data_IF_296584104325
#
_entry.id   IF_296584104325
#
_cell.length_a   1.000
_cell.length_b   1.000
_cell.length_c   1.000
_cell.angle_alpha   90.00
_cell.angle_beta   90.00
_cell.angle_gamma   90.00
#
_symmetry.space_group_name_H-M   'P 1'
#
loop_
_entity.id
_entity.type
_entity.pdbx_description
1 polymer ?
#
# COMPACT_ATOMS: atom_id res chain seq x y z
N UNK A 1 -31.36 -29.96 24.79
CA UNK A 1 -30.48 -29.10 24.73
C UNK A 1 -31.73 -28.35 25.44
N UNK A 2 -31.27 -27.58 26.58
CA UNK A 2 -32.17 -26.62 27.23
C UNK A 2 -31.82 -25.46 26.53
N UNK A 3 -33.53 -24.64 26.04
CA UNK A 3 -33.62 -23.49 25.07
C UNK A 3 -33.09 -22.45 26.59
N UNK A 4 -32.03 -22.00 26.49
CA UNK A 4 -32.00 -20.56 27.37
C UNK A 4 -32.77 -19.51 27.51
N UNK A 5 -34.07 -19.22 27.54
CA UNK A 5 -35.00 -18.48 27.75
C UNK A 5 -34.35 -17.02 27.92
N UNK A 6 -33.88 -16.08 27.13
CA UNK A 6 -32.98 -14.88 27.20
C UNK A 6 -34.17 -14.14 28.25
N UNK A 7 -33.60 -13.49 29.24
CA UNK A 7 -34.32 -12.79 30.39
C UNK A 7 -35.15 -11.41 29.59
N UNK A 8 -34.73 -11.03 28.46
CA UNK A 8 -35.81 -10.50 27.33
C UNK A 8 -37.37 -11.10 27.71
N UNK A 9 -37.17 -12.31 26.98
CA UNK A 9 -38.41 -12.38 26.36
C UNK A 9 -38.95 -13.48 28.11
N UNK A 10 -38.74 -13.48 28.61
CA UNK A 10 -39.64 -14.52 29.76
C UNK A 10 -40.50 -13.95 30.41
N UNK A 11 -41.07 -12.92 30.73
CA UNK A 11 -42.45 -12.17 30.87
C UNK A 11 -43.54 -11.88 30.13
N UNK A 12 -43.45 -12.62 28.74
CA UNK A 12 -44.01 -12.89 27.86
C UNK A 12 -45.14 -14.07 27.78
N UNK A 13 -46.08 -13.91 27.84
CA UNK A 13 -46.54 -15.11 27.86
C UNK A 13 -46.65 -15.69 26.55
N UNK A 14 -47.24 -17.20 26.35
CA UNK A 14 -46.68 -17.93 25.30
C UNK A 14 -45.30 -17.61 24.26
N UNK A 15 -44.27 -18.02 24.68
CA UNK A 15 -42.83 -18.42 24.08
C UNK A 15 -42.96 -19.54 23.82
N UNK A 16 -42.75 -19.74 22.62
CA UNK A 16 -42.58 -21.13 21.93
C UNK A 16 -41.44 -21.53 22.03
N UNK A 17 -40.95 -23.37 22.45
CA UNK A 17 -40.10 -24.16 22.91
C UNK A 17 -39.70 -24.94 21.65
N UNK A 18 -40.16 -24.48 20.37
CA UNK A 18 -39.48 -24.77 18.78
C UNK A 18 -37.91 -25.03 18.87
N UNK A 19 -37.21 -25.35 17.90
CA UNK A 19 -35.71 -24.74 17.40
C UNK A 19 -36.20 -23.65 17.17
N UNK A 20 -35.09 -22.82 17.35
CA UNK A 20 -34.70 -21.47 16.16
C UNK A 20 -35.23 -21.68 14.86
N UNK A 21 -33.97 -22.97 14.64
CA UNK A 21 -33.68 -23.15 12.92
C UNK A 21 -34.32 -24.22 12.64
N UNK A 22 -34.97 -24.43 11.53
CA UNK A 22 -35.48 -25.35 11.00
C UNK A 22 -34.80 -25.26 9.63
N UNK A 23 -33.31 -25.95 9.15
CA UNK A 23 -32.51 -26.63 8.36
C UNK A 23 -32.97 -27.46 7.93
N UNK A 24 -32.30 -28.03 6.65
CA UNK A 24 -31.78 -29.43 5.88
C UNK A 24 -30.50 -29.97 6.36
N UNK A 25 -30.31 -31.39 6.44
CA UNK A 25 -29.22 -31.41 6.70
C UNK A 25 -28.47 -31.27 5.75
N UNK A 26 -26.99 -30.05 6.49
CA UNK A 26 -25.97 -30.09 5.59
C UNK A 26 -24.96 -30.81 4.47
N UNK A 27 -25.75 -30.90 3.63
CA UNK A 27 -25.25 -31.69 2.00
C UNK A 27 -23.96 -31.61 2.27
N UNK A 28 -22.97 -32.62 2.43
CA UNK A 28 -21.82 -32.49 1.85
C UNK A 28 -20.90 -32.17 0.34
N UNK A 29 -21.98 -31.37 -0.11
CA UNK A 29 -21.48 -30.99 -1.82
C UNK A 29 -20.58 -30.21 -1.66
N UNK A 30 -19.62 -29.54 -0.71
CA UNK A 30 -18.11 -29.39 -1.05
C UNK A 30 -17.58 -29.60 -0.32
N UNK A 31 -17.24 -31.08 -0.22
CA UNK A 31 -16.05 -32.19 0.20
C UNK A 31 -15.88 -32.44 -1.34
N UNK A 32 -16.37 -32.45 -2.57
CA UNK A 32 -15.66 -32.29 -3.72
C UNK A 32 -15.45 -31.48 -4.46
N UNK A 33 -14.97 -30.16 -4.71
CA UNK A 33 -14.23 -29.91 -5.99
C UNK A 33 -13.36 -30.78 -6.40
N UNK A 34 -13.15 -31.30 -6.69
CA UNK A 34 -12.56 -32.04 -8.56
C UNK A 34 -12.88 -30.69 -9.35
N UNK A 35 -12.11 -30.03 -9.30
CA UNK A 35 -11.87 -28.99 -10.37
C UNK A 35 -12.33 -29.58 -11.41
N UNK A 36 -13.87 -30.20 -11.95
CA UNK A 36 -14.49 -30.28 -12.98
C UNK A 36 -14.60 -28.97 -13.71
N UNK A 37 -13.83 -29.30 -15.02
CA UNK A 37 -13.45 -29.76 -16.59
C UNK A 37 -15.20 -28.49 -16.85
N UNK A 38 -15.43 -27.28 -16.78
CA UNK A 38 -16.78 -25.98 -17.22
C UNK A 38 -16.17 -24.82 -17.06
N UNK A 39 -15.15 -23.89 -16.72
CA UNK A 39 -15.37 -22.58 -17.33
C UNK A 39 -13.93 -22.26 -16.97
N UNK A 40 -13.15 -21.76 -18.31
CA UNK A 40 -11.79 -20.91 -18.30
C UNK A 40 -12.12 -19.43 -17.51
N UNK A 41 -11.53 -19.55 -15.94
CA UNK A 41 -11.00 -18.55 -15.64
C UNK A 41 -9.93 -18.76 -15.29
N UNK A 42 -8.97 -17.87 -16.29
CA UNK A 42 -7.82 -17.56 -16.38
C UNK A 42 -6.70 -18.01 -15.08
N UNK A 43 -6.40 -19.11 -15.02
CA UNK A 43 -4.85 -19.08 -14.31
C UNK A 43 -3.89 -18.22 -14.85
N UNK A 44 -3.74 -17.09 -14.76
CA UNK A 44 -3.00 -16.02 -15.50
C UNK A 44 -2.87 -15.23 -14.32
N UNK A 45 -1.90 -15.58 -13.30
CA UNK A 45 -1.03 -14.83 -12.60
C UNK A 45 -0.37 -15.99 -11.91
N UNK A 46 0.57 -16.69 -12.10
CA UNK A 46 1.98 -17.32 -11.76
C UNK A 46 3.20 -17.57 -12.74
N UNK A 47 3.94 -16.93 -12.54
CA UNK A 47 5.58 -16.77 -13.26
C UNK A 47 5.80 -17.92 -13.55
N UNK A 48 5.75 -19.08 -12.93
CA UNK A 48 5.72 -20.32 -12.43
C UNK A 48 6.10 -21.33 -13.33
N UNK A 49 4.46 -21.69 -14.34
CA UNK A 49 4.43 -22.71 -15.33
C UNK A 49 5.17 -23.44 -16.52
N UNK A 50 6.26 -24.14 -16.28
CA UNK A 50 7.65 -24.44 -17.26
C UNK A 50 6.99 -25.63 -17.71
N UNK A 51 6.88 -25.30 -18.55
CA UNK A 51 6.79 -26.38 -19.97
C UNK A 51 5.58 -27.29 -20.21
N UNK A 52 4.16 -26.88 -20.73
CA UNK A 52 3.36 -27.24 -21.44
C UNK A 52 4.18 -27.10 -23.13
N UNK A 53 4.39 -27.96 -23.63
CA UNK A 53 4.82 -28.07 -25.15
C UNK A 53 3.46 -28.58 -25.74
N UNK A 54 2.43 -27.85 -25.73
CA UNK A 54 0.98 -28.33 -26.58
C UNK A 54 0.49 -27.03 -26.85
N UNK A 55 1.37 -26.03 -27.74
CA UNK A 55 0.93 -25.48 -28.24
C UNK A 55 0.95 -25.50 -29.97
N UNK A 56 1.29 -27.06 -30.70
CA UNK A 56 1.25 -26.94 -31.92
C UNK A 56 -0.38 -27.57 -32.51
N UNK A 57 -1.57 -27.19 -31.75
CA UNK A 57 -2.82 -27.13 -32.27
C UNK A 57 -3.92 -26.20 -32.19
N UNK A 58 -3.15 -24.84 -31.81
CA UNK A 58 -3.82 -23.55 -31.90
C UNK A 58 -3.03 -22.63 -32.85
N UNK A 59 -3.04 -22.15 -34.00
CA UNK A 59 -2.86 -21.34 -34.66
C UNK A 59 -2.57 -19.64 -34.01
N UNK A 60 -2.39 -20.19 -32.49
CA UNK A 60 -2.19 -18.88 -32.00
C UNK A 60 -1.00 -18.79 -31.44
N UNK A 61 -0.13 -18.17 -30.96
CA UNK A 61 0.58 -18.23 -30.13
C UNK A 61 0.19 -17.64 -29.01
N UNK A 62 0.11 -17.95 -27.85
CA UNK A 62 0.62 -17.89 -26.37
C UNK A 62 1.68 -17.75 -25.80
N UNK A 63 2.63 -16.67 -26.70
CA UNK A 63 3.89 -16.32 -26.33
C UNK A 63 3.60 -15.27 -24.46
N UNK A 64 3.88 -15.84 -23.10
CA UNK A 64 3.53 -15.24 -22.23
C UNK A 64 4.58 -13.74 -22.16
N UNK A 65 3.98 -12.72 -21.94
CA UNK A 65 4.74 -11.48 -21.57
C UNK A 65 5.63 -12.13 -20.76
N UNK A 66 7.19 -11.69 -20.43
CA UNK A 66 7.74 -11.05 -19.44
C UNK A 66 8.06 -10.08 -18.90
N UNK A 67 7.01 -9.04 -18.20
CA UNK A 67 7.07 -7.74 -18.10
C UNK A 67 8.78 -7.63 -17.22
N UNK A 68 9.17 -7.93 -16.32
CA UNK A 68 10.99 -7.67 -15.91
C UNK A 68 11.65 -7.77 -17.21
N UNK A 69 11.48 -8.47 -17.79
CA UNK A 69 12.75 -8.85 -19.53
C UNK A 69 11.60 -7.65 -20.56
N UNK A 70 10.80 -7.35 -20.63
CA UNK A 70 10.10 -6.18 -21.13
C UNK A 70 10.35 -5.41 -20.55
N UNK A 71 10.56 -4.83 -19.75
CA UNK A 71 11.33 -3.48 -19.08
C UNK A 71 12.62 -3.01 -19.07
N UNK A 72 13.26 -4.65 -19.18
CA UNK A 72 14.63 -4.18 -19.67
C UNK A 72 14.87 -4.03 -20.93
N UNK A 73 14.64 -4.79 -22.08
CA UNK A 73 14.08 -4.02 -23.41
C UNK A 73 14.13 -2.64 -23.77
N UNK A 74 12.64 -2.09 -22.85
CA UNK A 74 12.81 -0.45 -23.31
C UNK A 74 13.00 0.34 -22.06
N UNK A 75 13.75 -0.29 -21.51
CA UNK A 75 14.45 0.76 -20.53
C UNK A 75 15.60 1.78 -20.77
N UNK A 76 16.34 1.37 -22.10
CA UNK A 76 17.31 2.18 -22.79
C UNK A 76 16.50 2.88 -23.85
N UNK A 77 15.22 3.06 -24.15
CA UNK A 77 13.99 3.49 -25.21
C UNK A 77 14.11 4.74 -24.32
N UNK A 78 14.26 6.18 -24.73
CA UNK A 78 13.73 6.99 -24.37
C UNK A 78 13.08 8.06 -25.68
N UNK A 79 11.46 8.40 -25.45
CA UNK A 79 10.50 8.75 -26.45
C UNK A 79 10.33 10.26 -25.89
N UNK A 80 10.74 10.94 -27.16
CA UNK A 80 10.61 12.73 -27.39
C UNK A 80 8.88 12.06 -27.40
N UNK A 81 7.93 13.29 -27.20
CA UNK A 81 6.62 13.47 -27.70
C UNK A 81 6.17 14.97 -27.43
N UNK A 82 7.60 15.91 -27.60
CA UNK A 82 7.09 17.63 -27.68
C UNK A 82 6.53 18.41 -29.12
N UNK A 83 6.93 17.70 -30.01
CA UNK A 83 6.69 17.62 -31.38
C UNK A 83 5.62 16.91 -31.70
N UNK A 84 4.74 16.47 -31.35
CA UNK A 84 4.07 15.17 -32.18
C UNK A 84 2.77 15.53 -32.55
N UNK A 85 2.31 15.92 -33.52
CA UNK A 85 0.98 16.24 -34.20
C UNK A 85 0.47 15.01 -34.96
N UNK A 86 -1.00 14.36 -34.47
CA UNK A 86 -1.77 13.57 -34.81
C UNK A 86 -3.08 14.15 -35.21
N UNK A 87 -3.13 15.38 -35.37
CA UNK A 87 -4.02 15.77 -36.13
C UNK A 87 -3.57 15.26 -37.86
N UNK A 88 -5.08 15.23 -38.40
CA UNK A 88 -4.78 14.08 -39.36
C UNK A 88 -4.69 15.21 -40.35
N UNK A 89 -3.94 16.53 -40.46
CA UNK A 89 -3.43 17.44 -41.40
C UNK A 89 -2.91 17.34 -42.55
N UNK A 90 -3.34 16.62 -43.33
CA UNK A 90 -2.00 16.14 -44.87
C UNK A 90 -1.61 16.98 -45.40
N UNK A 91 -1.69 18.33 -44.75
CA UNK A 91 -0.91 19.33 -45.85
C UNK A 91 0.96 19.67 -45.31
N UNK A 92 1.21 18.43 -44.28
CA UNK A 92 2.50 18.90 -43.38
C UNK A 92 3.05 17.66 -43.12
N UNK A 93 4.10 17.31 -43.38
CA UNK A 93 5.22 15.96 -43.17
C UNK A 93 4.83 15.48 -41.23
N UNK A 94 4.13 14.38 -41.62
CA UNK A 94 3.44 13.98 -40.08
C UNK A 94 4.73 13.93 -39.23
N UNK A 95 4.27 14.41 -38.36
CA UNK A 95 5.10 14.64 -37.18
C UNK A 95 5.28 13.25 -35.97
N UNK A 96 5.88 12.55 -35.68
CA UNK A 96 5.40 11.45 -35.13
C UNK A 96 6.38 11.31 -33.78
N UNK A 97 5.92 10.45 -32.77
CA UNK A 97 7.35 10.17 -31.59
C UNK A 97 8.62 9.74 -32.22
N UNK A 98 9.43 10.42 -31.81
CA UNK A 98 10.69 10.25 -32.00
C UNK A 98 11.61 9.29 -30.86
N UNK A 99 12.09 8.44 -31.03
CA UNK A 99 12.51 7.44 -30.51
C UNK A 99 14.18 7.44 -30.35
N UNK A 100 14.89 7.86 -29.16
CA UNK A 100 16.20 7.59 -29.11
C UNK A 100 16.18 6.61 -28.27
N UNK A 101 17.42 5.41 -28.98
CA UNK A 101 17.78 4.25 -28.55
C UNK A 101 19.21 4.68 -28.21
N UNK A 102 19.73 5.04 -27.35
CA UNK A 102 21.66 4.60 -27.16
C UNK A 102 21.80 3.30 -26.92
N UNK A 103 21.46 2.59 -28.48
CA UNK A 103 22.06 1.04 -28.65
C UNK A 103 23.35 1.33 -28.04
N UNK A 104 23.92 0.26 -26.98
CA UNK A 104 24.72 -0.59 -27.20
C UNK A 104 25.09 -1.79 -28.25
N UNK A 105 24.99 -1.10 -29.64
CA UNK A 105 25.20 -2.33 -30.75
C UNK A 105 26.76 -3.25 -30.51
N UNK A 106 26.33 -4.03 -30.16
CA UNK A 106 26.64 -5.56 -29.85
C UNK A 106 27.38 -6.17 -31.60
N UNK A 107 27.94 -6.04 -32.00
CA UNK A 107 28.78 -6.07 -33.17
C UNK A 107 29.31 -7.42 -33.65
N UNK A 108 28.78 -8.78 -34.11
CA UNK A 108 29.30 -10.04 -33.74
C UNK A 108 31.07 -10.31 -34.62
N UNK A 109 32.13 -9.43 -34.29
CA UNK A 109 33.35 -9.17 -34.53
C UNK A 109 33.76 -8.71 -33.54
N UNK A 110 34.39 -8.81 -32.96
CA UNK A 110 34.96 -8.70 -31.75
C UNK A 110 36.51 -7.23 -31.37
N UNK A 111 35.34 -6.12 -31.83
CA UNK A 111 36.26 -5.08 -31.74
C UNK A 111 34.82 -3.75 -30.70
N UNK A 112 34.89 -3.57 -29.88
CA UNK A 112 34.50 -2.32 -29.15
C UNK A 112 34.64 -1.45 -29.37
N UNK A 113 33.64 -0.98 -30.77
CA UNK A 113 33.91 0.60 -31.58
C UNK A 113 32.69 1.29 -31.07
N UNK A 114 33.15 1.87 -29.98
CA UNK A 114 32.52 3.45 -29.48
C UNK A 114 31.77 4.24 -30.62
N UNK A 115 31.41 3.63 -31.35
CA UNK A 115 30.28 4.84 -32.71
C UNK A 115 29.55 5.37 -31.87
N UNK A 116 29.16 5.93 -31.88
CA UNK A 116 28.07 7.11 -32.23
C UNK A 116 27.45 7.26 -33.73
N UNK A 117 26.45 6.43 -33.92
CA UNK A 117 26.12 5.95 -34.57
C UNK A 117 24.54 6.66 -34.46
N UNK A 118 24.49 7.95 -34.01
CA UNK A 118 23.86 9.12 -34.58
C UNK A 118 23.40 9.60 -35.58
N UNK A 119 22.23 9.43 -36.12
CA UNK A 119 22.12 9.95 -37.69
C UNK A 119 22.45 11.23 -37.40
N UNK A 120 23.06 12.16 -38.41
CA UNK A 120 23.96 13.28 -38.83
C UNK A 120 22.50 14.43 -38.43
N UNK A 121 20.97 14.04 -38.29
CA UNK A 121 20.47 15.14 -38.07
C UNK A 121 20.09 15.32 -36.80
N UNK A 122 20.57 14.87 -36.10
CA UNK A 122 20.94 14.72 -34.29
C UNK A 122 21.72 15.08 -33.48
N UNK A 123 22.74 15.98 -33.93
CA UNK A 123 23.90 16.53 -33.13
C UNK A 123 23.57 17.57 -32.09
N UNK A 124 23.71 17.42 -30.84
CA UNK A 124 23.67 17.76 -29.62
C UNK A 124 24.39 19.13 -30.15
N UNK A 125 23.58 20.72 -29.83
CA UNK A 125 23.85 21.82 -30.33
C UNK A 125 25.85 21.92 -29.48
N UNK A 126 26.35 20.99 -28.51
CA UNK A 126 27.34 21.20 -27.73
C UNK A 126 28.83 20.54 -28.86
N UNK A 127 28.00 19.38 -29.24
CA UNK A 127 28.79 18.10 -30.02
C UNK A 127 28.89 18.98 -31.11
N UNK A 128 28.33 19.55 -32.08
CA UNK A 128 28.07 20.15 -32.96
C UNK A 128 29.19 21.19 -33.01
N UNK A 129 29.61 22.30 -31.77
CA UNK A 129 30.20 23.55 -32.01
C UNK A 129 31.30 22.52 -31.76
N UNK A 130 31.60 21.49 -30.97
CA UNK A 130 33.11 20.66 -30.47
C UNK A 130 33.55 20.19 -31.93
N UNK A 131 32.61 20.16 -33.08
CA UNK A 131 32.41 19.28 -33.95
C UNK A 131 33.74 20.54 -35.00
N UNK A 132 32.71 21.82 -34.86
CA UNK A 132 33.18 23.01 -36.32
C UNK A 132 34.42 23.32 -35.46
N UNK A 133 34.88 23.50 -34.09
CA UNK A 133 35.68 24.08 -33.26
C UNK A 133 37.22 22.88 -34.24
N UNK A 134 36.81 21.52 -34.03
CA UNK A 134 38.24 20.74 -34.99
C UNK A 134 38.19 21.35 -36.45
N UNK A 135 37.00 21.00 -36.77
CA UNK A 135 36.77 21.58 -38.61
C UNK A 135 37.98 22.77 -38.65
N UNK A 136 37.67 23.82 -37.48
CA UNK A 136 37.69 25.21 -37.95
C UNK A 136 39.43 24.86 -37.19
N UNK A 137 40.17 24.28 -36.50
CA UNK A 137 41.47 24.12 -36.25
C UNK A 137 42.03 23.35 -37.28
N UNK A 138 41.76 22.18 -37.81
CA UNK A 138 42.26 21.66 -39.22
C UNK A 138 41.93 22.66 -40.72
N UNK A 139 40.97 23.31 -41.04
CA UNK A 139 41.19 24.55 -41.73
C UNK A 139 42.10 25.47 -41.55
N UNK A 140 42.32 26.29 -40.51
CA UNK A 140 43.72 26.80 -39.69
C UNK A 140 44.69 26.49 -39.70
N UNK A 141 45.38 25.16 -39.62
CA UNK A 141 46.28 24.23 -39.96
C UNK A 141 46.90 24.42 -41.57
N UNK A 142 45.68 24.02 -42.09
CA UNK A 142 45.92 23.45 -43.71
C UNK A 142 46.44 24.98 -44.05
N UNK A 143 45.78 26.47 -43.91
CA UNK A 143 45.73 27.18 -44.07
C UNK A 143 47.35 27.76 -43.83
N UNK A 144 48.13 27.37 -42.55
CA UNK A 144 49.43 28.03 -42.13
C UNK A 144 50.21 27.11 -42.95
N UNK A 145 50.16 25.76 -43.84
CA UNK A 145 50.93 24.82 -44.23
C UNK A 145 50.80 25.33 -45.70
N UNK A 146 50.14 26.19 -46.25
CA UNK A 146 50.08 26.74 -47.61
C UNK A 146 50.52 28.36 -47.16
N UNK A 147 50.61 29.26 -46.28
CA UNK A 147 51.30 29.91 -46.19
C UNK A 147 53.02 29.75 -46.22
N UNK A 148 53.37 28.60 -45.67
CA UNK A 148 54.79 27.56 -45.70
C UNK A 148 55.27 27.63 -46.72
N UNK A 149 54.35 27.46 -47.65
CA UNK A 149 54.63 27.06 -48.90
C UNK A 149 54.62 28.01 -49.76
N UNK A 150 53.91 29.02 -49.50
CA UNK A 150 53.07 30.54 -50.51
C UNK A 150 54.35 31.51 -50.41
N UNK A 151 55.63 31.43 -49.96
CA UNK A 151 56.72 32.81 -49.57
C UNK A 151 57.43 33.25 -50.44
N UNK A 152 56.64 32.50 -52.45
CA UNK A 152 57.13 32.80 -53.34
C UNK A 152 56.54 33.73 -54.37
N UNK A 153 55.09 33.60 -53.66
CA UNK A 153 54.01 34.58 -54.96
C UNK A 153 52.76 35.12 -54.32
N UNK A 154 52.91 36.39 -54.16
CA UNK A 154 51.80 37.61 -53.62
C UNK A 154 50.48 36.97 -53.64
N UNK A 155 49.69 37.52 -52.60
CA UNK A 155 48.81 37.86 -52.23
C UNK A 155 47.35 37.16 -52.90
N UNK A 156 46.67 37.11 -51.49
CA UNK A 156 44.96 36.73 -51.57
C UNK A 156 44.55 36.09 -49.90
N UNK A 157 45.57 35.45 -49.65
CA UNK A 157 45.20 34.28 -48.72
C UNK A 157 44.94 34.76 -46.95
N UNK A 158 45.57 36.21 -46.58
CA UNK A 158 45.41 36.66 -45.69
C UNK A 158 44.33 37.15 -44.98
N UNK A 159 43.25 37.57 -45.67
CA UNK A 159 42.59 37.95 -45.45
C UNK A 159 41.34 36.49 -45.01
N UNK A 160 41.24 35.33 -45.45
CA UNK A 160 40.93 34.05 -44.86
C UNK A 160 41.52 33.57 -43.86
N UNK A 161 42.67 33.60 -43.16
CA UNK A 161 42.91 33.81 -41.96
C UNK A 161 42.72 34.04 -41.25
N UNK A 162 42.23 35.88 -41.30
CA UNK A 162 41.59 36.56 -40.48
C UNK A 162 40.03 36.04 -39.97
N UNK A 163 39.29 35.85 -41.83
CA UNK A 163 38.20 35.10 -41.46
C UNK A 163 38.06 33.96 -40.29
N UNK A 164 39.01 32.81 -40.30
CA UNK A 164 39.04 31.83 -39.74
C UNK A 164 39.36 32.34 -37.96
N UNK A 165 40.32 33.32 -38.23
CA UNK A 165 40.51 33.52 -36.43
C UNK A 165 38.84 34.08 -36.01
N UNK A 166 38.29 34.75 -36.81
CA UNK A 166 36.90 35.90 -36.08
C UNK A 166 35.88 34.61 -36.11
N UNK A 167 36.18 34.04 -37.17
CA UNK A 167 34.67 32.80 -36.75
C UNK A 167 35.44 31.75 -35.30
N UNK A 168 36.73 31.45 -35.35
CA UNK A 168 36.89 30.82 -34.07
C UNK A 168 36.74 31.87 -32.58
N UNK A 169 36.80 33.27 -32.57
CA UNK A 169 36.44 33.89 -31.67
C UNK A 169 35.18 33.92 -31.56
N UNK A 170 33.82 33.93 -32.42
CA UNK A 170 32.46 34.07 -31.75
C UNK A 170 31.93 32.53 -31.68
N UNK A 171 32.32 31.25 -32.32
CA UNK A 171 32.53 30.39 -32.12
C UNK A 171 32.83 30.23 -30.41
N UNK A 172 33.98 30.53 -29.77
CA UNK A 172 34.29 30.86 -28.31
C UNK A 172 33.32 31.90 -27.72
N UNK A 173 33.34 32.61 -28.39
CA UNK A 173 32.27 33.32 -27.23
C UNK A 173 30.41 32.70 -26.88
N UNK A 174 30.07 32.03 -28.74
CA UNK A 174 29.28 31.18 -28.33
C UNK A 174 29.13 30.21 -27.57
N UNK A 175 30.45 28.97 -27.23
CA UNK A 175 30.47 28.32 -26.18
C UNK A 175 30.78 28.70 -24.71
N UNK A 176 31.26 30.32 -24.74
CA UNK A 176 30.92 30.46 -22.98
C UNK A 176 29.67 30.89 -22.51
N UNK A 177 28.71 31.33 -23.84
CA UNK A 177 27.48 31.98 -23.64
C UNK A 177 26.74 30.80 -23.38
N UNK A 178 27.20 29.27 -24.02
CA UNK A 178 26.04 28.34 -23.60
C UNK A 178 26.71 27.59 -22.58
N UNK A 179 27.94 27.81 -21.98
CA UNK A 179 28.18 26.73 -20.97
C UNK A 179 27.99 27.89 -19.50
N UNK A 180 28.04 29.06 -19.71
CA UNK A 180 27.13 29.33 -18.96
C UNK A 180 25.44 29.90 -18.72
N UNK A 181 24.89 29.51 -19.99
CA UNK A 181 23.56 29.13 -20.10
C UNK A 181 23.12 27.68 -19.08
N UNK A 182 23.78 26.68 -19.79
CA UNK A 182 23.87 25.71 -19.06
C UNK A 182 24.01 25.09 -17.23
N UNK A 183 24.80 26.45 -16.61
CA UNK A 183 24.20 26.63 -15.60
C UNK A 183 22.97 27.12 -15.07
N UNK A 184 22.13 27.75 -16.16
CA UNK A 184 20.78 28.15 -15.89
C UNK A 184 20.40 26.67 -14.93
N UNK A 185 19.48 27.45 -13.87
CA UNK A 185 18.42 26.52 -12.95
C UNK A 185 18.63 24.96 -12.53
N UNK A 186 18.72 24.22 -13.39
CA UNK A 186 19.24 22.56 -13.35
C UNK A 186 20.04 21.82 -12.11
N UNK A 187 21.12 22.38 -12.53
CA UNK A 187 22.38 22.60 -11.92
C UNK A 187 22.16 23.33 -10.54
N UNK A 188 21.43 24.36 -10.04
CA UNK A 188 21.29 24.70 -8.57
C UNK A 188 19.91 23.88 -8.08
N UNK A 189 19.02 23.84 -8.88
CA UNK A 189 18.42 22.61 -8.27
C UNK A 189 18.64 20.87 -7.84
N UNK A 190 19.86 20.79 -8.27
CA UNK A 190 20.31 19.26 -8.03
C UNK A 190 21.22 19.47 -6.62
N UNK A 191 22.15 20.96 -6.92
CA UNK A 191 22.60 21.66 -5.32
C UNK A 191 21.69 21.70 -4.36
N UNK A 192 20.96 22.24 -4.55
CA UNK A 192 20.06 22.09 -3.53
C UNK A 192 18.85 21.58 -2.79
N UNK A 193 18.79 20.33 -3.75
CA UNK A 193 18.08 19.26 -3.47
C UNK A 193 19.06 17.94 -2.62
N UNK A 194 20.32 18.05 -2.67
CA UNK A 194 21.51 17.56 -2.24
C UNK A 194 21.60 17.90 -0.90
N UNK A 195 20.78 19.11 -0.61
CA UNK A 195 21.43 19.28 0.84
C UNK A 195 20.41 19.80 1.69
N UNK A 196 19.24 19.69 1.31
CA UNK A 196 18.08 19.28 1.82
C UNK A 196 17.19 20.62 2.04
N UNK A 197 15.60 21.30 1.52
CA UNK A 197 15.34 22.55 1.67
C UNK A 197 15.69 23.22 3.18
N UNK A 198 16.29 23.70 3.18
CA UNK A 198 16.59 24.74 4.02
C UNK A 198 15.39 26.20 3.95
N UNK A 199 14.37 26.23 4.43
CA UNK A 199 13.20 27.07 4.70
C UNK A 199 13.69 28.28 5.38
N UNK A 200 14.08 29.34 4.42
CA UNK A 200 14.61 30.30 5.17
C UNK A 200 14.09 31.00 6.57
N UNK A 201 15.07 31.07 7.03
CA UNK A 201 15.03 31.65 8.44
C UNK A 201 16.05 33.12 8.44
N UNK A 202 15.52 34.30 8.59
CA UNK A 202 16.20 35.35 8.34
C UNK A 202 17.41 35.70 9.39
N UNK A 203 18.33 35.99 8.77
CA UNK A 203 19.98 35.93 8.63
C UNK A 203 20.26 36.22 9.96
N UNK A 204 20.67 35.60 10.93
CA UNK A 204 21.54 35.90 12.80
C UNK A 204 22.41 37.02 12.00
N UNK A 205 22.19 37.86 12.57
CA UNK A 205 23.48 39.02 12.56
C UNK A 205 24.11 38.55 13.54
N UNK A 206 25.47 38.87 13.39
CA UNK A 206 26.68 38.86 14.63
C UNK A 206 26.62 38.10 16.29
N UNK A 207 26.98 37.50 16.73
CA UNK A 207 27.04 36.78 17.85
C UNK A 207 27.75 37.51 18.89
N UNK A 208 27.33 38.25 19.95
CA UNK A 208 28.26 39.22 20.87
C UNK A 208 28.69 37.61 22.40
N UNK A 209 29.65 37.65 22.64
CA UNK A 209 30.10 36.63 23.60
C UNK A 209 29.71 37.06 25.12
N UNK A 210 28.15 37.50 25.68
CA UNK A 210 28.33 37.22 27.27
C UNK A 210 26.39 37.36 27.16
N UNK A 211 26.29 36.37 26.84
CA UNK A 211 24.68 35.11 27.35
C UNK A 211 24.11 34.40 27.10
N UNK A 212 23.93 33.49 28.18
CA UNK A 212 23.50 32.39 28.25
C UNK A 212 23.21 31.25 27.06
N UNK A 213 24.38 29.99 27.36
CA UNK A 213 24.60 28.91 25.62
C UNK A 213 23.15 28.76 25.23
N UNK A 214 22.35 29.49 24.60
CA UNK A 214 21.17 28.88 24.28
C UNK A 214 21.18 28.10 22.60
N UNK A 215 21.18 26.42 23.43
CA UNK A 215 21.07 24.97 22.78
C UNK A 215 19.82 25.11 21.79
N UNK A 216 19.80 25.28 20.19
CA UNK A 216 19.24 25.46 19.36
C UNK A 216 18.78 23.90 19.15
N UNK A 217 18.09 22.84 19.12
CA UNK A 217 17.87 21.92 19.12
C UNK A 217 17.09 22.21 18.03
N UNK A 218 17.90 21.74 16.67
CA UNK A 218 17.19 21.71 15.42
C UNK A 218 16.33 19.96 15.40
N UNK A 219 15.57 20.15 15.65
CA UNK A 219 14.42 19.16 15.73
C UNK A 219 13.67 19.06 13.93
N UNK A 220 13.60 18.06 13.02
CA UNK A 220 13.38 18.17 11.89
C UNK A 220 12.37 17.18 11.73
N UNK A 221 10.80 17.37 12.13
CA UNK A 221 10.06 16.31 12.51
C UNK A 221 9.40 15.27 11.05
N UNK A 222 9.57 16.20 9.74
CA UNK A 222 9.70 15.07 8.72
C UNK A 222 10.97 14.04 8.34
N UNK A 223 11.79 14.13 9.16
CA UNK A 223 13.48 12.94 9.21
C UNK A 223 12.50 11.87 10.19
N UNK A 224 11.65 11.94 11.19
CA UNK A 224 10.83 11.28 11.87
C UNK A 224 10.16 10.38 11.31
N UNK A 225 9.57 10.92 10.58
CA UNK A 225 8.12 10.18 10.03
C UNK A 225 8.28 9.24 8.67
N UNK A 226 9.68 9.82 7.83
CA UNK A 226 9.99 9.33 7.03
C UNK A 226 10.82 8.02 7.16
N UNK A 227 11.72 8.19 8.27
CA UNK A 227 12.43 7.05 9.10
C UNK A 227 11.89 5.87 9.46
N UNK A 228 10.38 6.26 10.48
CA UNK A 228 9.37 5.32 10.88
C UNK A 228 9.39 4.83 9.67
N UNK A 229 8.31 5.45 8.34
CA UNK A 229 8.00 4.85 7.10
C UNK A 229 9.19 3.87 6.85
N UNK A 230 10.58 4.34 6.51
CA UNK A 230 11.33 3.47 6.18
C UNK A 230 11.44 1.78 6.80
N UNK A 231 11.67 1.56 8.37
CA UNK A 231 11.66 0.83 8.89
C UNK A 231 10.36 0.15 9.01
N UNK A 232 8.97 0.51 8.67
CA UNK A 232 7.68 0.26 7.71
C UNK A 232 8.09 -0.88 6.88
N UNK A 233 8.54 0.00 5.94
CA UNK A 233 8.56 -0.82 4.41
C UNK A 233 10.12 -2.09 5.14
N UNK A 234 10.86 -1.54 5.57
CA UNK A 234 12.14 -2.71 6.00
C UNK A 234 11.31 -4.12 6.65
N UNK A 235 10.31 -3.53 7.12
CA UNK A 235 9.34 -4.90 7.82
C UNK A 235 8.16 -5.49 7.07
N UNK A 236 7.90 -4.68 6.05
CA UNK A 236 6.98 -5.10 5.16
C UNK A 236 7.70 -6.00 4.32
N UNK A 237 8.87 -5.41 3.59
CA UNK A 237 9.59 -6.38 2.49
C UNK A 237 9.99 -7.89 3.48
N UNK A 238 10.54 -8.06 4.66
CA UNK A 238 10.72 -9.10 5.54
C UNK A 238 10.09 -9.69 5.62
N UNK A 239 8.67 -9.10 5.82
CA UNK A 239 7.30 -10.07 5.72
C UNK A 239 7.48 -10.71 4.50
N UNK A 240 7.04 -10.00 3.40
CA UNK A 240 6.84 -10.74 2.35
C UNK A 240 7.77 -12.06 1.85
N UNK A 241 9.36 -11.19 2.23
CA UNK A 241 10.09 -12.52 2.33
C UNK A 241 9.96 -13.78 2.88
N UNK A 242 9.16 -13.45 4.03
CA UNK A 242 8.88 -14.72 5.36
C UNK A 242 7.27 -15.07 4.43
N UNK A 243 6.71 -14.22 3.80
CA UNK A 243 5.04 -14.85 3.73
C UNK A 243 5.63 -15.71 1.74
N UNK A 244 6.51 -15.44 0.94
CA UNK A 244 7.16 -16.36 -0.19
C UNK A 244 7.92 -17.30 0.35
N UNK A 245 8.56 -17.29 1.46
CA UNK A 245 8.76 -19.01 2.06
C UNK A 245 7.79 -19.70 2.50
N UNK A 246 6.87 -19.43 3.00
CA UNK A 246 6.43 -19.90 3.46
C UNK A 246 5.10 -20.30 2.63
N UNK A 247 5.30 -19.62 1.34
CA UNK A 247 4.03 -19.97 0.02
C UNK A 247 2.39 -19.73 0.34
N UNK A 248 2.29 -19.20 1.31
CA UNK A 248 1.14 -18.16 1.53
C UNK A 248 0.52 -17.72 0.55
N UNK A 249 -0.02 -17.71 -0.15
CA UNK A 249 -1.13 -16.86 -1.59
C UNK A 249 -2.40 -16.19 -0.78
N UNK A 250 -2.78 -15.38 -0.54
CA UNK A 250 -4.22 -15.06 -0.17
C UNK A 250 -5.09 -15.96 -0.79
N UNK A 251 -4.94 -16.43 -1.94
CA UNK A 251 -5.72 -17.88 -2.63
C UNK A 251 -5.74 -19.65 -1.94
N UNK A 252 -4.66 -19.68 -1.47
CA UNK A 252 -4.19 -20.68 -0.97
C UNK A 252 -4.56 -20.37 0.80
N UNK A 253 -4.54 -19.90 1.30
CA UNK A 253 -5.28 -18.97 2.55
C UNK A 253 -6.50 -19.86 2.79
N UNK A 254 -7.25 -19.32 1.57
CA UNK A 254 -8.72 -19.93 1.64
C UNK A 254 -8.61 -21.38 1.61
N UNK A 255 -8.08 -21.96 1.10
CA UNK A 255 -7.63 -23.44 1.04
C UNK A 255 -7.14 -24.27 2.31
N UNK A 256 -6.18 -23.24 2.64
CA UNK A 256 -5.76 -23.91 3.87
C UNK A 256 -6.67 -23.47 5.01
N UNK A 257 -8.17 -22.81 4.90
CA UNK A 257 -9.06 -22.76 6.27
C UNK A 257 -9.89 -23.95 6.19
N UNK A 258 -9.34 -24.86 6.59
CA UNK A 258 -10.88 -25.97 7.11
C UNK A 258 -11.41 -25.59 8.51
N UNK A 259 -12.52 -25.28 8.86
CA UNK A 259 -13.15 -25.43 9.76
C UNK A 259 -12.92 -23.96 10.91
N UNK A 260 -12.63 -23.04 9.76
CA UNK A 260 -12.54 -21.69 10.61
C UNK A 260 -10.96 -21.83 11.01
N UNK A 261 -9.95 -22.54 10.78
CA UNK A 261 -8.76 -22.43 11.71
C UNK A 261 -7.76 -22.71 10.70
N UNK A 262 -6.76 -21.67 10.32
CA UNK A 262 -5.85 -22.01 9.19
C UNK A 262 -5.02 -23.19 9.88
N UNK A 263 -4.78 -24.43 8.99
CA UNK A 263 -3.84 -25.73 8.80
C UNK A 263 -2.80 -25.19 9.55
N UNK A 264 -2.64 -25.08 10.52
CA UNK A 264 -1.05 -24.63 11.53
C UNK A 264 0.18 -25.94 10.72
N UNK A 265 1.15 -25.35 10.34
CA UNK A 265 2.58 -25.67 9.42
C UNK A 265 3.17 -26.70 10.17
N UNK A 266 3.11 -26.70 11.48
CA UNK A 266 3.92 -27.50 12.77
C UNK A 266 3.49 -28.38 12.49
N UNK A 267 1.95 -28.63 13.21
CA UNK A 267 1.25 -30.21 13.24
C UNK A 267 1.75 -31.15 12.02
N UNK A 268 1.58 -30.05 10.66
CA UNK A 268 1.87 -30.71 9.12
C UNK A 268 2.82 -31.64 9.35
N UNK A 269 4.14 -30.80 9.67
CA UNK A 269 5.72 -30.98 9.78
C UNK A 269 5.68 -31.38 10.63
N UNK A 270 5.57 -31.72 11.87
CA UNK A 270 5.14 -32.94 12.64
C UNK A 270 5.32 -34.69 12.28
N UNK A 271 3.43 -34.05 11.61
CA UNK A 271 3.41 -35.17 10.92
C UNK A 271 4.07 -35.76 10.10
N UNK A 272 5.13 -35.30 9.03
CA UNK A 272 5.64 -35.50 8.10
C UNK A 272 6.57 -36.10 8.59
N UNK A 273 7.29 -35.56 9.76
CA UNK A 273 8.41 -35.89 10.40
C UNK A 273 8.35 -36.74 11.09
N UNK A 274 7.52 -37.03 11.96
CA UNK A 274 6.83 -38.42 12.52
C UNK A 274 6.64 -39.88 10.89
N UNK A 275 6.02 -39.20 9.60
CA UNK A 275 6.08 -40.52 9.06
C UNK A 275 7.85 -40.76 8.11
N UNK A 276 8.44 -39.82 8.14
CA UNK A 276 9.56 -39.91 7.95
C UNK A 276 10.52 -41.08 8.97
N UNK A 277 10.68 -40.81 10.28
CA UNK A 277 10.89 -41.17 11.31
C UNK A 277 10.52 -42.64 11.65
N UNK A 278 9.31 -42.60 10.71
CA UNK A 278 8.73 -44.58 10.84
C UNK A 278 9.54 -44.79 9.69
N UNK A 279 9.55 -44.69 8.63
CA UNK A 279 10.08 -44.77 7.12
C UNK A 279 11.81 -44.82 7.39
N UNK A 280 12.14 -44.08 8.27
CA UNK A 280 13.76 -44.22 8.69
C UNK A 280 14.27 -45.39 9.66
N UNK A 281 13.72 -45.29 10.67
CA UNK A 281 13.47 -46.48 11.76
C UNK A 281 12.78 -47.55 11.66
N UNK A 282 13.59 -48.19 10.06
CA UNK A 282 13.14 -49.68 9.86
C UNK A 282 11.75 -50.27 9.91
N UNK A 283 11.28 -50.69 8.43
CA UNK A 283 10.30 -52.09 8.19
C UNK A 283 9.83 -52.94 9.12
N UNK A 284 11.33 -53.43 9.46
CA UNK A 284 10.97 -54.80 10.57
C UNK A 284 10.41 -54.29 12.14
N UNK A 285 10.81 -53.08 12.51
CA UNK A 285 10.42 -52.92 13.80
C UNK A 285 9.01 -52.89 14.22
N UNK A 286 8.03 -51.92 12.90
CA UNK A 286 6.60 -51.67 12.73
C UNK A 286 5.85 -53.52 12.59
N UNK A 287 6.53 -54.26 12.17
CA UNK A 287 5.94 -55.48 12.53
C UNK A 287 5.79 -56.35 13.83
N UNK A 288 6.90 -55.87 14.57
CA UNK A 288 7.11 -56.56 16.13
C UNK A 288 6.19 -55.75 16.54
N UNK A 289 5.93 -54.09 16.71
CA UNK A 289 5.61 -53.40 17.17
C UNK A 289 3.85 -53.54 16.95
N UNK A 290 3.43 -53.78 15.95
CA UNK A 290 1.89 -54.23 15.71
C UNK A 290 1.33 -55.33 16.28
N UNK A 291 2.39 -56.37 16.28
CA UNK A 291 1.91 -57.54 16.57
C UNK A 291 2.28 -57.73 18.19
N UNK A 292 2.80 -56.74 18.87
CA UNK A 292 2.73 -56.48 20.22
C UNK A 292 1.70 -55.03 20.73
N UNK A 293 1.12 -54.49 19.82
CA UNK A 293 -0.33 -53.68 20.10
C UNK A 293 -1.20 -54.81 19.80
N UNK A 294 -1.42 -55.51 18.89
CA UNK A 294 -2.27 -56.45 18.66
C UNK A 294 -2.80 -57.51 19.91
N UNK A 295 -1.14 -57.81 20.71
CA UNK A 295 -1.53 -58.74 21.82
C UNK A 295 -1.81 -57.96 22.98
N UNK A 296 -1.06 -56.26 22.95
CA UNK A 296 -1.68 -55.58 23.97
C UNK A 296 -3.47 -55.02 23.92
N UNK A 297 -3.94 -55.23 22.47
CA UNK A 297 -5.25 -54.83 22.68
C UNK A 297 -6.09 -55.85 23.05
N UNK A 298 -5.50 -57.20 22.53
CA UNK A 298 -6.26 -58.55 22.87
C UNK A 298 -5.91 -58.41 24.52
N UNK A 299 -5.10 -58.36 25.11
CA UNK A 299 -4.78 -58.56 26.49
C UNK A 299 -6.00 -57.60 27.64
N UNK A 300 -6.05 -56.22 26.88
CA UNK A 300 -7.16 -55.32 27.30
C UNK A 300 -8.38 -55.59 26.56
N UNK A 301 -8.93 -56.25 25.86
CA UNK A 301 -10.35 -56.76 25.85
C UNK A 301 -10.59 -57.73 26.94
N UNK A 302 -9.72 -58.51 27.11
CA UNK A 302 -9.61 -60.01 27.64
C UNK A 302 -10.10 -59.68 29.62
N UNK A 303 -9.21 -58.44 29.61
CA UNK A 303 -9.59 -57.03 31.35
C UNK A 303 -10.87 -56.45 31.03
N UNK A 304 -11.17 -56.20 29.87
CA UNK A 304 -12.02 -55.60 29.43
C UNK A 304 -13.61 -56.16 30.21
N UNK A 305 -13.74 -57.63 29.33
CA UNK A 305 -14.32 -59.18 29.93
C UNK A 305 -14.58 -59.25 31.38
N UNK A 306 -12.86 -59.60 31.59
CA UNK A 306 -12.68 -59.55 33.50
C UNK A 306 -13.52 -58.57 34.15
N UNK A 307 -13.26 -57.12 33.52
CA UNK A 307 -14.36 -55.87 34.50
C UNK A 307 -15.59 -56.40 34.05
N UNK A 308 -16.38 -56.50 32.95
CA UNK A 308 -17.38 -56.40 33.12
C UNK A 308 -18.28 -57.70 33.54
N UNK A 309 -17.98 -59.14 33.82
CA UNK A 309 -18.08 -60.28 34.38
C UNK A 309 -17.62 -59.83 35.82
N UNK A 310 -17.05 -59.09 36.40
CA UNK A 310 -16.87 -58.60 37.58
C UNK A 310 -17.99 -57.46 38.14
N UNK A 311 -18.47 -56.91 37.33
CA UNK A 311 -19.28 -55.74 37.27
C UNK A 311 -20.74 -56.45 37.22
N UNK A 312 -20.53 -57.86 36.24
CA UNK A 312 -22.06 -58.70 36.12
C UNK A 312 -22.53 -59.74 37.72
N UNK A 313 -20.75 -59.92 37.98
CA UNK A 313 -21.24 -60.69 39.46
C UNK A 313 -21.48 -59.76 40.59
N UNK A 314 -21.14 -58.54 40.66
CA UNK A 314 -21.46 -57.23 41.93
C UNK A 314 -22.67 -56.95 41.54
N UNK A 315 -23.47 -57.11 40.80
CA UNK A 315 -24.75 -56.94 40.60
C UNK A 315 -25.55 -57.73 40.94
N UNK A 316 -25.45 -58.93 41.12
CA UNK A 316 -26.35 -59.88 41.27
C UNK A 316 -26.40 -59.98 42.79
N UNK A 317 -27.80 -59.36 43.35
CA UNK A 317 -27.95 -59.25 44.67
C UNK A 317 -27.72 -59.91 45.60
N UNK A 318 -26.97 -59.63 47.14
CA UNK A 318 -26.97 -60.36 48.05
C UNK A 318 -27.97 -59.72 48.63
N UNK A 319 -29.08 -60.82 48.63
CA UNK A 319 -30.43 -60.71 49.48
C UNK A 319 -30.11 -61.91 50.20
N UNK A 320 -29.55 -61.84 51.97
CA UNK A 320 -30.37 -62.22 52.57
C UNK A 320 -29.66 -61.76 53.92
N UNK A 321 -30.48 -60.87 54.54
CA UNK A 321 -30.61 -61.19 56.17
C UNK A 321 -30.04 -60.09 57.00
N UNK A 322 -30.76 -58.92 57.56
CA UNK A 322 -30.42 -57.93 58.55
C UNK A 322 -29.29 -58.38 60.05
N UNK A 323 -28.12 -57.52 59.89
CA UNK A 323 -28.12 -57.27 61.30
C UNK A 323 -26.80 -56.31 61.74
N UNK A 324 -26.85 -55.18 62.18
CA UNK A 324 -25.93 -54.74 63.24
C UNK A 324 -24.58 -53.85 62.58
N UNK A 325 -24.61 -52.56 62.08
CA UNK A 325 -23.68 -51.90 62.81
C UNK A 325 -23.26 -50.60 62.27
N UNK A 326 -24.19 -49.21 62.69
CA UNK A 326 -23.35 -48.07 62.61
C UNK A 326 -21.65 -47.83 63.30
N UNK A 327 -21.15 -46.86 62.15
CA UNK A 327 -20.26 -46.25 62.79
C UNK A 327 -18.57 -47.08 62.61
N UNK A 328 -18.34 -46.55 60.91
CA UNK A 328 -16.90 -46.23 60.89
C UNK A 328 -16.65 -45.84 59.42
N UNK A 329 -16.30 -44.96 59.04
CA UNK A 329 -15.32 -44.06 58.85
C UNK A 329 -14.56 -44.45 57.61
N UNK A 330 -14.25 -43.81 57.07
CA UNK A 330 -13.25 -43.34 56.06
C UNK A 330 -12.55 -44.60 55.25
N UNK A 331 -12.33 -44.56 53.77
CA UNK A 331 -11.99 -45.55 52.66
C UNK A 331 -13.12 -46.48 52.30
N UNK A 332 -13.84 -45.71 51.04
CA UNK A 332 -14.01 -46.63 49.91
C UNK A 332 -15.56 -46.14 49.08
N UNK A 333 -15.28 -45.02 49.29
CA UNK A 333 -16.59 -44.81 48.48
C UNK A 333 -16.46 -43.31 46.93
N UNK A 334 -14.99 -43.78 46.66
CA UNK A 334 -14.15 -43.11 44.97
C UNK A 334 -14.65 -43.90 44.12
N UNK A 335 -15.33 -45.01 43.94
CA UNK A 335 -15.52 -46.09 42.57
C UNK A 335 -16.73 -47.09 43.23
N UNK A 336 -17.81 -46.18 42.56
CA UNK A 336 -19.29 -46.45 41.88
C UNK A 336 -20.30 -45.76 41.90
N UNK A 337 -20.29 -44.21 41.31
CA UNK A 337 -21.12 -43.46 40.74
C UNK A 337 -20.86 -42.67 40.13
N UNK A 338 -19.97 -42.77 39.17
CA UNK A 338 -20.19 -41.23 38.07
C UNK A 338 -21.61 -41.00 38.31
N UNK A 339 -22.12 -39.55 38.97
CA UNK A 339 -23.36 -39.26 39.03
C UNK A 339 -23.45 -38.88 37.16
N UNK A 340 -24.49 -39.33 36.65
CA UNK A 340 -25.03 -39.58 35.00
C UNK A 340 -24.54 -37.86 34.75
N UNK A 341 -25.30 -37.07 35.47
CA UNK A 341 -25.36 -35.71 35.31
C UNK A 341 -24.11 -34.72 35.35
N UNK A 342 -23.01 -35.56 35.95
CA UNK A 342 -21.62 -34.98 36.17
C UNK A 342 -20.72 -35.50 34.56
N UNK A 343 -21.16 -36.51 34.37
CA UNK A 343 -20.57 -36.79 33.32
C UNK A 343 -20.88 -36.53 32.09
N UNK A 344 -22.72 -36.03 31.65
CA UNK A 344 -22.97 -35.08 30.95
C UNK A 344 -22.39 -33.54 30.95
N UNK A 345 -22.80 -33.37 32.10
CA UNK A 345 -22.09 -31.77 31.91
C UNK A 345 -20.52 -31.83 31.64
N UNK A 346 -19.53 -32.78 32.18
CA UNK A 346 -18.19 -33.28 31.97
C UNK A 346 -18.01 -33.01 29.74
N UNK A 347 -19.24 -33.67 29.53
CA UNK A 347 -18.60 -34.40 28.36
C UNK A 347 -19.38 -32.68 27.37
N UNK A 348 -20.23 -31.95 27.96
CA UNK A 348 -20.67 -30.67 27.55
C UNK A 348 -19.28 -29.51 27.62
N UNK A 349 -19.11 -29.70 28.92
CA UNK A 349 -17.52 -28.67 28.98
C UNK A 349 -16.49 -29.39 27.86
N UNK A 350 -15.68 -30.55 27.80
CA UNK A 350 -15.29 -31.49 26.25
C UNK A 350 -15.26 -31.19 25.32
N UNK A 351 -16.61 -30.47 24.62
CA UNK A 351 -17.68 -30.13 23.80
C UNK A 351 -17.16 -28.85 23.60
N UNK A 352 -17.00 -27.99 24.90
CA UNK A 352 -17.05 -26.66 24.43
C UNK A 352 -15.24 -26.15 24.38
N UNK A 353 -14.37 -27.69 24.58
CA UNK A 353 -13.18 -26.92 24.89
C UNK A 353 -12.39 -26.56 23.99
N UNK A 354 -12.71 -27.36 22.84
CA UNK A 354 -11.85 -26.90 21.72
C UNK A 354 -12.78 -25.64 21.10
N UNK A 355 -13.82 -25.08 21.07
CA UNK A 355 -14.38 -23.56 20.63
C UNK A 355 -13.38 -22.66 21.37
N UNK A 356 -12.73 -23.16 23.15
CA UNK A 356 -12.22 -21.99 23.48
C UNK A 356 -10.99 -22.30 23.21
N UNK A 357 -10.29 -22.98 23.26
CA UNK A 357 -8.83 -23.43 22.57
C UNK A 357 -8.55 -22.89 21.68
N UNK A 358 -9.80 -22.91 20.56
CA UNK A 358 -9.48 -22.33 19.68
C UNK A 358 -9.28 -20.45 19.47
N UNK A 359 -10.38 -19.94 20.51
CA UNK A 359 -10.53 -18.60 20.61
C UNK A 359 -9.13 -18.24 21.40
N UNK A 360 -8.44 -18.87 22.31
CA UNK A 360 -7.82 -18.34 23.49
C UNK A 360 -6.46 -17.81 22.72
N UNK A 361 -6.05 -18.43 21.83
CA UNK A 361 -5.28 -17.99 21.22
C UNK A 361 -5.70 -16.21 20.09
N UNK A 362 -6.37 -16.53 19.93
CA UNK A 362 -7.06 -14.96 18.96
C UNK A 362 -7.22 -13.73 19.65
N UNK A 363 -7.78 -14.26 21.33
CA UNK A 363 -7.64 -13.00 22.28
C UNK A 363 -6.27 -12.22 22.34
N UNK A 364 -5.06 -12.25 22.60
CA UNK A 364 -4.51 -11.59 22.83
C UNK A 364 -4.13 -10.83 21.50
N UNK A 365 -4.11 -11.31 20.30
CA UNK A 365 -3.82 -10.46 18.88
C UNK A 365 -5.30 -9.51 18.62
N UNK A 366 -6.27 -9.59 19.12
CA UNK A 366 -7.67 -8.90 18.99
C UNK A 366 -7.32 -7.84 20.48
N UNK A 367 -6.52 -8.36 21.53
CA UNK A 367 -6.45 -7.43 22.07
C UNK A 367 -5.59 -6.19 21.43
N UNK A 368 -4.24 -6.61 21.50
CA UNK A 368 -3.44 -6.01 20.63
C UNK A 368 -3.66 -4.96 19.61
N UNK A 369 -4.97 -5.39 18.41
CA UNK A 369 -5.85 -4.47 17.76
C UNK A 369 -6.41 -3.71 18.13
N UNK A 370 -7.33 -4.03 19.67
CA UNK A 370 -8.07 -2.79 20.12
C UNK A 370 -7.31 -1.96 20.50
N UNK A 371 -6.05 -2.27 20.95
CA UNK A 371 -5.52 -1.09 22.05
C UNK A 371 -4.38 -0.15 20.60
N UNK A 372 -4.46 -0.80 19.37
CA UNK A 372 -4.01 -0.11 18.25
C UNK A 372 -5.61 1.24 18.22
N UNK A 373 -6.35 0.28 18.12
CA UNK A 373 -7.59 0.93 17.40
C UNK A 373 -8.36 1.99 18.55
N UNK A 374 -8.13 1.56 19.66
CA UNK A 374 -8.26 2.64 20.88
C UNK A 374 -7.48 3.90 20.77
N UNK A 375 -6.37 4.29 20.27
CA UNK A 375 -6.19 5.56 19.72
C UNK A 375 -6.97 6.41 18.53
N UNK A 376 -7.36 5.83 17.74
CA UNK A 376 -8.41 5.79 16.55
C UNK A 376 -9.66 6.01 17.49
N UNK A 377 -10.14 5.24 18.21
CA UNK A 377 -11.68 5.48 18.48
C UNK A 377 -11.69 6.57 19.18
N UNK A 378 -10.68 7.01 20.44
CA UNK A 378 -10.54 8.21 21.43
C UNK A 378 -10.72 9.75 20.50
N UNK A 379 -9.75 9.51 19.03
CA UNK A 379 -9.82 10.28 18.11
C UNK A 379 -10.71 10.70 17.46
N UNK A 380 -11.73 9.51 16.54
CA UNK A 380 -12.98 9.46 15.69
C UNK A 380 -14.11 10.14 17.29
N UNK A 381 -13.84 9.78 18.95
CA UNK A 381 -15.14 10.47 19.35
C UNK A 381 -14.49 11.73 19.84
N UNK A 382 -13.03 12.14 19.53
CA UNK A 382 -13.19 14.17 20.16
C UNK A 382 -13.35 14.76 18.71
N UNK A 383 -13.05 13.71 17.44
CA UNK A 383 -13.39 14.68 16.38
C UNK A 383 -14.79 14.68 15.99
N UNK A 384 -16.09 13.54 16.36
CA UNK A 384 -17.08 13.71 16.52
C UNK A 384 -17.95 15.04 17.47
N UNK A 385 -16.79 15.57 18.58
CA UNK A 385 -17.10 16.28 19.32
C UNK A 385 -16.70 17.84 19.14
N UNK A 386 -15.70 17.86 18.15
CA UNK A 386 -15.03 18.96 17.86
C UNK A 386 -16.22 19.46 16.62
N UNK A 387 -16.62 18.77 15.39
CA UNK A 387 -17.92 18.90 15.17
C UNK A 387 -19.17 19.27 15.14
N UNK A 388 -19.48 18.65 15.96
CA UNK A 388 -20.56 18.95 16.98
C UNK A 388 -20.58 20.43 17.78
N UNK A 389 -19.25 21.04 17.88
CA UNK A 389 -19.24 22.21 18.56
C UNK A 389 -19.10 22.90 17.26
N UNK A 390 -18.16 22.63 15.63
CA UNK A 390 -18.50 24.00 14.64
C UNK A 390 -19.88 23.45 14.39
N UNK A 391 -20.55 22.85 14.46
CA UNK A 391 -22.13 22.95 14.00
C UNK A 391 -22.68 23.90 14.45
N UNK A 392 -22.91 23.58 16.07
CA UNK A 392 -23.30 24.59 16.63
C UNK A 392 -22.82 25.94 16.60
N UNK A 393 -21.46 26.48 16.35
CA UNK A 393 -20.37 27.77 16.19
C UNK A 393 -21.59 28.17 14.82
N UNK A 394 -21.77 27.37 13.64
CA UNK A 394 -22.28 27.66 12.38
C UNK A 394 -23.27 27.45 12.46
N UNK A 395 -24.62 27.24 13.19
CA UNK A 395 -25.60 27.78 13.16
C UNK A 395 -25.85 29.05 13.89
N UNK A 396 -25.07 28.89 15.25
CA UNK A 396 -25.20 30.82 15.54
C UNK A 396 -24.68 31.54 14.78
N UNK A 397 -23.96 31.60 13.61
CA UNK A 397 -22.89 32.53 12.55
C UNK A 397 -23.89 32.75 11.68
N UNK A 398 -25.08 31.35 11.18
CA UNK A 398 -26.22 31.60 10.22
C UNK A 398 -27.31 32.47 10.99
N UNK A 399 -27.61 32.03 12.44
CA UNK A 399 -28.27 33.36 12.47
C UNK A 399 -28.36 33.98 12.98
N UNK A 400 -26.79 34.66 13.10
CA UNK A 400 -26.19 35.97 13.08
C UNK A 400 -26.10 36.59 11.87
N UNK A 401 -25.44 36.21 11.05
CA UNK A 401 -25.62 36.63 9.51
C UNK A 401 -27.14 36.56 8.85
N UNK A 402 -28.21 35.96 9.98
CA UNK A 402 -29.67 37.01 9.21
C UNK A 402 -29.83 38.13 9.99
N UNK A 403 -29.49 38.00 11.42
CA UNK A 403 -29.77 39.30 11.72
C UNK A 403 -29.04 40.53 11.63
N UNK A 404 -27.64 40.53 10.91
CA UNK A 404 -27.17 41.16 10.06
C UNK A 404 -27.46 41.68 8.71
N UNK A 405 -28.07 40.75 7.89
CA UNK A 405 -28.70 40.84 7.16
C UNK A 405 -30.17 41.93 7.10
N UNK A 406 -30.60 41.84 8.51
CA UNK A 406 -32.18 42.13 8.82
C UNK A 406 -31.71 43.98 9.22
N UNK A 407 -30.71 43.79 10.17
CA UNK A 407 -30.17 45.16 10.36
C UNK A 407 -29.62 45.80 8.98
N UNK A 408 -28.95 45.24 8.51
CA UNK A 408 -28.74 45.90 6.63
C UNK A 408 -30.22 46.30 6.49
N UNK A 409 -30.81 45.80 6.39
CA UNK A 409 -32.00 45.95 5.16
C UNK A 409 -33.35 47.54 5.91
N UNK A 410 -32.52 47.77 7.05
CA UNK A 410 -33.74 48.46 8.36
C UNK A 410 -32.77 49.59 8.04
N UNK A 411 -31.15 49.46 7.90
CA UNK A 411 -30.13 50.44 7.46
C UNK A 411 -30.42 51.01 6.20
N UNK A 412 -30.90 50.23 5.04
CA UNK A 412 -30.89 50.47 3.23
C UNK A 412 -32.24 51.18 3.76
N UNK A 413 -33.15 51.04 3.96
CA UNK A 413 -34.30 51.49 4.44
C UNK A 413 -34.55 53.09 4.95
N UNK A 414 -33.80 53.02 6.28
CA UNK A 414 -33.57 54.35 6.75
C UNK A 414 -32.37 55.16 6.06
N UNK A 415 -31.73 55.05 5.32
CA UNK A 415 -30.81 55.42 4.03
C UNK A 415 -31.71 56.39 3.19
N UNK A 416 -32.68 55.39 2.34
CA UNK A 416 -33.66 55.97 1.38
C UNK A 416 -34.59 56.73 1.82
N UNK A 417 -35.16 56.72 3.03
CA UNK A 417 -35.94 57.52 3.94
C UNK A 417 -35.20 59.09 3.84
N UNK A 418 -33.92 58.91 4.83
CA UNK A 418 -33.27 59.97 4.82
C UNK A 418 -32.31 60.33 3.16
N UNK A 419 -32.61 59.71 2.26
CA UNK A 419 -32.07 60.44 1.08
C UNK A 419 -33.35 61.21 0.27
N UNK A 420 -34.63 60.24 0.54
CA UNK A 420 -35.59 61.14 -0.10
C UNK A 420 -36.43 62.20 0.76
N UNK A 421 -35.88 62.71 1.95
CA UNK A 421 -35.99 63.85 2.57
C UNK A 421 -35.02 64.58 2.77
N UNK A 422 -33.78 64.31 2.51
CA UNK A 422 -32.56 65.17 1.82
C UNK A 422 -32.91 65.98 0.58
N UNK A 423 -33.29 65.23 -0.01
CA UNK A 423 -33.89 65.29 -1.61
C UNK A 423 -34.75 66.41 -1.75
N UNK A 424 -35.91 66.05 -0.80
CA UNK A 424 -37.31 66.82 -0.79
C UNK A 424 -36.39 68.20 0.00
N UNK A 425 -35.75 68.52 0.88
CA UNK A 425 -34.75 69.70 1.58
C UNK A 425 -34.44 70.18 0.63
N UNK A 426 -33.11 69.93 -0.21
CA UNK A 426 -32.39 70.57 -1.20
C UNK A 426 -33.44 70.84 -2.27
N UNK A 427 -34.77 70.17 -3.02
CA UNK A 427 -35.68 70.91 -3.57
C UNK A 427 -36.14 72.21 -3.48
N UNK A 428 -36.59 72.05 -2.13
CA UNK A 428 -37.34 73.45 -1.21
C UNK A 428 -35.80 74.12 -1.10
N UNK A 429 -34.64 73.79 -0.68
CA UNK A 429 -33.73 74.97 -0.97
C UNK A 429 -33.00 75.35 -2.18
N UNK A 430 -33.26 75.17 -3.18
CA UNK A 430 -33.15 75.09 -4.55
C UNK A 430 -34.67 76.43 -5.10
N UNK A 431 -35.86 75.82 -4.41
CA UNK A 431 -37.06 77.11 -4.45
C UNK A 431 -36.71 78.29 -3.93
N UNK A 432 -36.06 77.87 -3.02
CA UNK A 432 -35.82 78.94 -2.27
C UNK A 432 -34.49 79.83 -2.42
N UNK A 433 -33.65 79.36 -3.38
CA UNK A 433 -32.77 80.54 -3.84
C UNK A 433 -33.28 80.98 -4.99
N UNK A 434 -33.67 80.19 -6.08
CA UNK A 434 -34.50 80.50 -7.41
C UNK A 434 -35.54 81.77 -6.77
N UNK A 435 -36.31 81.50 -5.66
CA UNK A 435 -37.33 82.77 -5.74
C UNK A 435 -35.84 84.15 -4.93
N UNK A 436 -34.85 83.67 -4.57
CA UNK A 436 -33.82 84.65 -3.80
C UNK A 436 -33.52 85.62 -5.02
N UNK A 437 -32.82 84.69 -6.24
CA UNK A 437 -31.80 84.95 -7.54
C UNK A 437 -33.05 85.91 -8.38
N UNK A 438 -34.56 85.30 -8.32
CA UNK A 438 -35.75 86.60 -8.95
C UNK A 438 -36.11 87.78 -8.26
N UNK A 439 -35.67 87.57 -7.11
CA UNK A 439 -35.30 89.23 -6.04
C UNK A 439 -34.51 89.59 -6.49
N UNK A 440 -33.38 89.29 -6.63
CA UNK A 440 -32.19 89.94 -6.73
C UNK A 440 -32.13 90.53 -7.90
N UNK A 441 -32.58 89.67 -9.46
CA UNK A 441 -32.63 90.15 -10.54
C UNK A 441 -33.88 91.45 -10.49
N UNK A 442 -34.52 91.47 -10.07
CA UNK A 442 -35.24 92.54 -9.87
C UNK A 442 -35.60 93.76 -8.76
N UNK A 443 -34.32 94.19 -8.51
CA UNK A 443 -33.60 95.22 -7.99
C UNK A 443 -32.72 95.27 -9.02
#
# INVERSE_FOLDING_TARGET
MAVQLSRKYANLPDLDSAPDVYETPELTDDNSTTVGRTRSESNASSTRDFGSTDNEKSGISRSKLSPNEARLHFAPSIIDAENVDFSDRVTAKRKSYKASSKRRGRTEANAQKYGDFRDEESESLGTKIARLKREIEEVKEWSLRQAEKENTAEAEFGDHESDVSALSRVLNEISIQQRAGNQSMGGKLTKTLGTGIKLSGPPQGSQNPTDSATYTVTYAPTYQQSHALSKAADFDSRLASLERALGITPTELSSLIINGSQKAVLPTIEKLQRQISVLSQSTPSLDLMGRQIRNLTQEAEKLEDVRKASKLTQKIPRNTEEDFALESGIVTDLESGENPNLVEKVNALYGALPTIERLGPLLPSLLDRLGSLRAIHADAATTKSALDQIDKEQSIISEEIKIWKDGLSKVEKTMSEAETTTNCNMRAMEDLVKTLEDKVRLL
#
